data_IF_213342382963
#
_entry.id   IF_213342382963
#
_cell.length_a   1.000
_cell.length_b   1.000
_cell.length_c   1.000
_cell.angle_alpha   90.00
_cell.angle_beta   90.00
_cell.angle_gamma   90.00
#
_symmetry.space_group_name_H-M   'P 1'
#
loop_
_entity.id
_entity.type
_entity.pdbx_description
1 polymer ?
#
# COMPACT_ATOMS: atom_id res chain seq x y z
N UNK A 1 -3.08 4.11 -3.08
CA UNK A 1 -2.13 2.95 -3.23
C UNK A 1 -2.32 2.84 -5.28
N UNK A 2 -1.40 2.32 -5.69
CA UNK A 2 -0.47 2.05 -6.63
C UNK A 2 -0.34 0.42 -6.84
N UNK A 3 -0.42 0.00 -7.97
CA UNK A 3 -0.19 -1.30 -8.63
C UNK A 3 1.78 -1.35 -8.48
N UNK A 4 2.77 -2.56 -8.06
CA UNK A 4 3.40 -2.33 -7.65
C UNK A 4 3.66 -3.94 -8.67
N UNK A 5 4.95 -4.05 -9.78
CA UNK A 5 5.28 -4.99 -9.65
C UNK A 5 6.63 -5.58 -9.17
N UNK A 6 6.18 -6.80 -8.31
CA UNK A 6 7.07 -7.42 -7.30
C UNK A 6 8.31 -7.61 -7.92
N UNK A 7 8.33 -8.31 -9.13
CA UNK A 7 9.80 -8.66 -9.67
C UNK A 7 11.02 -7.27 -10.13
N UNK A 8 10.69 -6.41 -10.55
CA UNK A 8 10.97 -5.15 -10.77
C UNK A 8 12.45 -5.07 -9.41
N UNK A 9 12.42 -6.16 -8.76
CA UNK A 9 13.61 -5.50 -7.71
C UNK A 9 14.13 -7.22 -7.45
N UNK A 10 14.95 -7.88 -7.49
CA UNK A 10 15.23 -9.25 -6.86
C UNK A 10 15.08 -9.19 -5.55
N UNK A 11 14.87 -10.26 -4.94
CA UNK A 11 14.78 -11.01 -3.42
C UNK A 11 16.12 -10.54 -2.95
N UNK A 12 16.29 -9.92 -1.81
CA UNK A 12 17.78 -9.76 -1.48
C UNK A 12 18.61 -11.37 -0.80
N UNK A 13 19.79 -11.71 -1.20
CA UNK A 13 20.59 -13.01 -0.77
C UNK A 13 20.42 -12.96 0.54
N UNK A 14 20.06 -12.29 1.28
CA UNK A 14 20.43 -12.22 3.27
C UNK A 14 18.90 -12.87 3.62
N UNK A 15 17.52 -12.77 2.19
CA UNK A 15 16.35 -13.66 2.40
C UNK A 15 16.64 -14.98 1.63
N UNK A 16 16.83 -15.21 1.14
CA UNK A 16 16.68 -16.11 0.14
C UNK A 16 18.05 -17.11 0.01
N UNK A 17 19.07 -16.62 -0.10
CA UNK A 17 20.09 -17.35 0.02
C UNK A 17 20.60 -18.45 1.00
N UNK A 18 21.15 -19.84 0.46
CA UNK A 18 21.31 -21.10 1.67
C UNK A 18 22.54 -20.13 2.31
N UNK A 19 21.88 -21.08 3.56
CA UNK A 19 22.86 -20.28 5.16
C UNK A 19 22.80 -18.64 5.38
N UNK A 20 21.80 -18.20 4.71
CA UNK A 20 21.61 -16.69 5.10
C UNK A 20 20.50 -16.04 6.17
N UNK A 21 21.14 -14.98 6.86
CA UNK A 21 20.36 -14.80 7.88
C UNK A 21 18.40 -15.38 8.02
N UNK A 22 17.63 -15.41 6.90
CA UNK A 22 16.36 -15.29 6.65
C UNK A 22 16.45 -16.88 6.56
N UNK A 23 17.20 -17.59 5.78
CA UNK A 23 17.02 -19.28 6.01
C UNK A 23 17.18 -19.45 7.05
N UNK A 24 18.19 -19.25 8.23
CA UNK A 24 18.23 -19.50 9.16
C UNK A 24 17.14 -19.29 10.28
N UNK A 25 16.98 -17.89 10.19
CA UNK A 25 15.33 -17.09 11.01
C UNK A 25 14.48 -18.16 11.22
N UNK A 26 13.69 -18.47 9.25
CA UNK A 26 12.90 -19.23 9.04
C UNK A 26 12.92 -20.93 9.69
N UNK A 27 14.01 -21.29 9.16
CA UNK A 27 14.34 -22.87 10.43
C UNK A 27 14.28 -22.67 11.55
N UNK A 28 14.83 -21.70 12.10
CA UNK A 28 14.45 -21.63 13.71
C UNK A 28 12.72 -20.86 14.41
N UNK A 29 12.65 -20.35 13.20
CA UNK A 29 10.66 -20.37 13.45
C UNK A 29 10.14 -21.93 13.36
N UNK A 30 10.46 -22.79 12.46
CA UNK A 30 10.01 -24.03 12.15
C UNK A 30 9.93 -24.42 13.31
N UNK A 31 11.13 -24.89 13.73
CA UNK A 31 11.93 -25.50 15.02
C UNK A 31 10.95 -25.09 16.07
N UNK A 32 10.99 -23.53 16.37
CA UNK A 32 10.32 -23.04 17.52
C UNK A 32 9.34 -23.54 18.15
N UNK A 33 8.25 -23.34 17.13
CA UNK A 33 6.52 -23.73 16.77
C UNK A 33 6.00 -25.12 16.45
N UNK A 34 7.20 -25.93 16.14
CA UNK A 34 7.44 -27.57 16.23
C UNK A 34 6.77 -27.94 17.35
N UNK A 35 7.49 -27.38 18.40
CA UNK A 35 7.38 -27.45 19.71
C UNK A 35 5.86 -26.99 20.15
N UNK A 36 4.67 -28.09 20.60
CA UNK A 36 3.67 -27.82 21.31
C UNK A 36 3.03 -27.15 22.15
N UNK A 37 4.30 -26.94 23.12
CA UNK A 37 4.25 -26.42 23.91
C UNK A 37 4.39 -24.41 24.02
N UNK A 38 4.76 -24.46 22.84
CA UNK A 38 5.32 -22.86 21.89
C UNK A 38 4.04 -22.64 21.29
N UNK A 39 3.29 -23.68 20.91
CA UNK A 39 2.02 -22.91 20.66
C UNK A 39 1.24 -21.69 21.38
N UNK A 40 1.16 -20.70 21.15
CA UNK A 40 0.93 -19.29 21.47
C UNK A 40 1.55 -18.48 22.02
N UNK A 41 3.07 -18.66 22.31
CA UNK A 41 4.07 -18.08 22.62
C UNK A 41 4.56 -16.78 21.63
N UNK A 42 5.80 -16.39 21.82
CA UNK A 42 5.85 -15.29 21.00
C UNK A 42 7.46 -15.66 20.96
N UNK A 43 7.57 -16.44 19.18
CA UNK A 43 8.70 -16.03 18.95
C UNK A 43 9.86 -14.83 19.16
N UNK A 44 11.23 -14.31 19.40
CA UNK A 44 11.82 -12.82 19.75
C UNK A 44 12.87 -12.82 18.56
N UNK A 45 13.12 -14.18 17.72
CA UNK A 45 14.24 -13.76 17.24
C UNK A 45 13.96 -13.42 15.15
N UNK A 46 12.80 -12.67 15.20
CA UNK A 46 12.25 -12.01 14.45
C UNK A 46 13.00 -10.60 13.77
N UNK A 47 14.18 -10.97 13.05
CA UNK A 47 15.23 -9.47 12.76
C UNK A 47 15.85 -9.36 11.41
N UNK A 48 15.44 -10.24 10.24
CA UNK A 48 15.92 -10.26 9.38
C UNK A 48 15.56 -9.53 8.70
N UNK A 49 14.05 -9.17 8.25
CA UNK A 49 12.76 -7.72 7.55
C UNK A 49 13.92 -6.87 7.77
N UNK A 50 14.52 -6.58 8.73
CA UNK A 50 14.87 -5.03 9.29
C UNK A 50 16.20 -4.86 8.65
N UNK A 51 17.13 -6.03 8.09
CA UNK A 51 18.37 -5.63 7.74
C UNK A 51 18.27 -4.51 6.65
N UNK A 52 19.65 -4.43 6.27
CA UNK A 52 19.95 -2.90 5.75
C UNK A 52 19.79 -3.20 3.57
N UNK A 53 20.02 -4.40 3.53
CA UNK A 53 19.56 -4.82 2.48
C UNK A 53 18.20 -5.14 1.78
N UNK A 54 17.25 -5.60 2.61
CA UNK A 54 16.01 -5.87 2.59
C UNK A 54 15.66 -4.58 2.40
N UNK A 55 15.53 -3.37 3.44
CA UNK A 55 15.44 -1.91 3.09
C UNK A 55 15.58 -1.00 2.14
N UNK A 56 16.88 -1.16 2.05
CA UNK A 56 17.18 -0.76 0.38
C UNK A 56 16.31 -1.17 -0.93
N UNK A 57 16.29 -2.42 -0.65
CA UNK A 57 15.40 -3.02 -1.66
C UNK A 57 13.87 -2.97 -1.64
N UNK A 58 13.43 -2.79 -0.46
CA UNK A 58 11.99 -2.01 -0.60
C UNK A 58 11.91 -0.61 -0.82
N UNK A 59 12.80 -0.08 -0.75
CA UNK A 59 12.78 1.42 -0.78
C UNK A 59 12.95 2.12 -2.29
N UNK A 60 14.00 0.67 -3.17
CA UNK A 60 14.14 0.65 -4.56
C UNK A 60 12.44 0.39 -5.23
N UNK A 61 12.26 -0.70 -4.74
CA UNK A 61 10.69 -1.26 -5.90
C UNK A 61 9.77 -0.31 -4.85
N UNK A 62 9.94 0.12 -4.63
CA UNK A 62 8.56 0.93 -3.91
C UNK A 62 9.07 3.12 -4.54
N UNK A 63 9.60 3.21 -4.78
CA UNK A 63 10.09 4.61 -4.90
C UNK A 63 10.07 5.80 -3.73
N UNK A 64 10.36 4.76 -2.67
CA UNK A 64 10.76 5.52 -0.94
C UNK A 64 9.44 5.74 -0.56
N UNK A 65 8.37 5.56 -0.92
CA UNK A 65 7.20 5.71 -0.69
C UNK A 65 6.75 4.33 0.45
N UNK A 66 5.58 4.69 1.03
CA UNK A 66 4.31 3.91 1.60
C UNK A 66 3.60 3.15 0.67
N UNK A 67 4.04 1.31 0.50
CA UNK A 67 3.19 0.79 -0.26
C UNK A 67 1.67 0.87 -0.05
N UNK A 68 0.80 1.64 0.71
CA UNK A 68 -0.22 1.62 0.97
C UNK A 68 -1.16 3.37 0.40
N UNK A 69 -0.37 3.96 1.59
CA UNK A 69 -0.79 5.26 1.01
C UNK A 69 -0.16 6.25 -0.06
N UNK A 70 1.25 5.62 -0.47
CA UNK A 70 2.25 6.21 -1.22
C UNK A 70 2.27 7.78 -0.75
N UNK A 71 2.43 7.59 0.44
CA UNK A 71 3.05 9.02 0.90
C UNK A 71 4.87 8.38 0.78
N UNK A 72 5.14 9.64 0.37
CA UNK A 72 6.75 9.73 0.28
C UNK A 72 7.30 9.66 2.11
N UNK A 73 8.27 9.27 2.53
CA UNK A 73 8.59 9.56 3.97
C UNK A 73 8.80 10.63 4.26
N UNK A 74 9.80 11.56 3.39
CA UNK A 74 9.96 12.75 4.23
C UNK A 74 11.08 13.34 5.26
N UNK A 75 11.95 11.92 5.04
CA UNK A 75 12.64 11.46 6.28
C UNK A 75 12.22 10.90 7.35
N UNK A 76 10.84 10.99 7.67
CA UNK A 76 9.97 10.48 8.92
C UNK A 76 10.36 8.70 8.89
N UNK A 77 10.51 8.11 10.26
CA UNK A 77 10.56 6.80 9.89
C UNK A 77 9.72 5.62 8.91
N UNK A 78 10.01 4.41 8.41
CA UNK A 78 9.16 4.16 8.17
C UNK A 78 9.31 2.32 8.82
N UNK A 79 8.24 1.08 8.80
CA UNK A 79 8.67 -0.21 8.73
C UNK A 79 9.06 -1.08 7.80
N UNK A 80 9.45 -1.93 8.08
CA UNK A 80 8.65 -3.46 7.14
C UNK A 80 7.92 -3.85 7.90
N UNK A 81 6.67 -3.57 6.96
CA UNK A 81 5.66 -4.28 7.45
C UNK A 81 5.55 -5.80 6.82
N UNK A 82 4.50 -6.57 7.46
CA UNK A 82 4.10 -8.20 7.34
C UNK A 82 2.75 -7.80 6.56
N UNK A 83 2.46 -8.48 5.60
CA UNK A 83 1.15 -8.16 4.85
C UNK A 83 0.47 -9.36 5.33
N UNK A 84 0.87 -10.60 5.44
CA UNK A 84 0.56 -11.69 6.46
C UNK A 84 1.24 -11.34 7.93
N UNK A 85 0.39 -10.94 8.76
CA UNK A 85 1.24 -11.01 10.42
C UNK A 85 2.19 -12.14 10.82
N UNK A 86 2.95 -11.89 11.32
CA UNK A 86 4.47 -12.94 11.28
C UNK A 86 3.62 -13.93 13.03
N UNK A 87 3.33 -12.42 13.78
CA UNK A 87 3.38 -13.15 15.50
C UNK A 87 2.27 -13.39 15.93
N UNK A 88 1.29 -12.70 15.42
CA UNK A 88 -0.45 -12.95 15.72
C UNK A 88 -1.31 -11.98 14.70
N UNK A 89 -2.66 -12.69 14.30
CA UNK A 89 -3.88 -12.13 14.08
C UNK A 89 -4.97 -11.61 14.71
N UNK A 90 -5.19 -10.24 14.84
CA UNK A 90 -6.08 -9.91 15.67
C UNK A 90 -7.45 -9.82 14.57
N UNK A 91 -8.95 -10.28 15.30
CA UNK A 91 -9.72 -10.54 14.68
C UNK A 91 -10.38 -9.04 14.26
N UNK A 92 -11.03 -8.59 13.10
CA UNK A 92 -11.35 -7.26 12.81
C UNK A 92 -12.96 -7.49 13.20
N UNK A 93 -13.38 -6.26 13.55
CA UNK A 93 -14.69 -5.43 14.32
C UNK A 93 -14.99 -4.87 12.41
N UNK A 94 -15.66 -5.06 11.51
CA UNK A 94 -15.88 -4.67 10.34
C UNK A 94 -17.05 -3.32 10.71
N UNK A 95 -17.40 -3.06 11.77
CA UNK A 95 -18.53 -1.95 12.05
C UNK A 95 -17.57 -0.81 12.59
N UNK A 96 -16.95 -1.68 13.30
CA UNK A 96 -15.88 -0.18 13.93
C UNK A 96 -14.52 0.14 13.33
N UNK A 97 -14.31 -0.87 12.47
CA UNK A 97 -12.79 -1.17 11.82
C UNK A 97 -11.60 -1.27 12.82
N UNK A 98 -12.13 -2.03 13.83
CA UNK A 98 -11.12 -1.80 15.47
C UNK A 98 -11.38 -3.60 15.62
N UNK A 99 -10.32 -3.68 16.46
CA UNK A 99 -10.14 -5.28 17.12
C UNK A 99 -11.80 -5.54 17.33
N UNK A 100 -11.87 -6.80 17.30
CA UNK A 100 -13.33 -7.02 17.80
C UNK A 100 -13.17 -7.90 18.80
N UNK A 101 -14.11 -7.25 20.06
CA UNK A 101 -14.14 -7.41 21.58
C UNK A 101 -14.48 -8.83 21.63
N UNK A 102 -13.89 -9.51 22.99
CA UNK A 102 -14.34 -10.96 22.98
C UNK A 102 -13.39 -11.89 22.56
N UNK A 103 -12.80 -11.77 21.24
CA UNK A 103 -12.26 -12.77 20.33
C UNK A 103 -10.62 -12.67 20.60
N UNK A 104 -10.36 -13.82 21.15
CA UNK A 104 -8.68 -13.97 21.59
C UNK A 104 -8.36 -13.43 19.74
N UNK A 105 -6.86 -13.03 20.22
CA UNK A 105 -5.94 -13.11 19.15
C UNK A 105 -5.36 -14.76 18.95
N UNK A 106 -4.96 -14.79 17.76
CA UNK A 106 -4.96 -15.94 16.58
C UNK A 106 -3.19 -15.74 16.83
N UNK A 107 -2.69 -17.12 17.63
CA UNK A 107 -1.59 -17.26 17.83
C UNK A 107 -0.57 -18.60 17.62
N UNK A 108 0.04 -18.90 16.70
CA UNK A 108 1.13 -18.07 16.10
C UNK A 108 0.36 -17.51 15.00
N UNK A 109 0.94 -16.16 14.29
CA UNK A 109 0.65 -15.45 12.58
C UNK A 109 1.31 -16.62 12.09
N UNK A 110 1.78 -16.33 10.48
CA UNK A 110 2.27 -16.62 9.35
C UNK A 110 3.93 -15.91 9.62
N UNK A 111 4.54 -16.94 10.68
CA UNK A 111 5.78 -17.02 11.05
C UNK A 111 6.47 -17.16 10.08
N UNK A 112 6.34 -18.48 9.11
CA UNK A 112 7.25 -18.98 8.22
C UNK A 112 7.13 -18.49 7.30
N UNK A 113 6.53 -17.21 6.69
CA UNK A 113 6.46 -16.23 5.81
C UNK A 113 7.39 -14.22 6.63
N UNK A 114 8.03 -14.79 8.03
CA UNK A 114 8.60 -13.37 8.14
C UNK A 114 9.48 -13.00 7.87
N UNK A 115 10.69 -13.83 7.14
CA UNK A 115 11.70 -13.82 6.12
C UNK A 115 10.90 -13.85 4.55
N UNK A 116 9.69 -13.69 4.20
CA UNK A 116 9.53 -13.98 2.73
C UNK A 116 9.36 -12.72 2.08
N UNK A 117 10.16 -12.44 1.04
CA UNK A 117 10.36 -10.91 0.16
C UNK A 117 8.90 -11.16 -0.24
N UNK A 118 7.91 -11.54 -0.62
CA UNK A 118 6.26 -11.54 -0.91
C UNK A 118 5.34 -10.86 0.04
N UNK A 119 6.03 -11.09 1.02
CA UNK A 119 5.11 -11.18 2.19
C UNK A 119 5.73 -9.69 3.02
N UNK A 120 6.84 -9.23 2.59
CA UNK A 120 7.40 -7.43 3.23
C UNK A 120 6.67 -6.59 2.21
N UNK A 121 6.76 -5.54 3.51
CA UNK A 121 6.32 -3.93 2.26
C UNK A 121 6.73 -2.78 3.19
N UNK A 122 7.31 -1.59 2.28
CA UNK A 122 7.93 -0.79 3.22
C UNK A 122 6.02 0.18 3.83
N UNK A 123 5.91 0.50 5.09
CA UNK A 123 4.93 1.14 5.31
C UNK A 123 5.29 2.21 6.52
N UNK A 124 4.62 3.41 6.08
CA UNK A 124 4.34 4.17 7.43
C UNK A 124 3.74 4.22 8.17
N UNK A 125 3.97 4.56 9.84
CA UNK A 125 3.54 4.38 11.00
C UNK A 125 2.45 4.46 11.09
N UNK A 126 1.43 5.66 10.25
CA UNK A 126 0.12 5.71 10.02
C UNK A 126 -0.52 4.53 9.34
N UNK A 127 -0.10 3.85 8.13
CA UNK A 127 -0.78 2.59 8.03
C UNK A 127 -0.37 1.34 8.34
N UNK A 128 0.84 1.04 9.25
CA UNK A 128 1.64 -0.25 10.03
C UNK A 128 0.73 0.02 11.27
N UNK A 129 0.76 0.93 12.13
CA UNK A 129 0.65 0.96 13.69
C UNK A 129 -0.58 1.67 13.94
N UNK A 130 -1.05 0.84 15.00
CA UNK A 130 -2.40 1.88 15.53
C UNK A 130 -2.36 2.97 16.03
N UNK A 131 -2.90 3.96 15.65
CA UNK A 131 -2.76 5.28 15.82
C UNK A 131 -3.98 6.26 15.41
N UNK A 132 -4.40 6.86 16.62
CA UNK A 132 -5.61 8.26 16.24
C UNK A 132 -5.28 9.10 15.91
N UNK A 133 -6.51 9.17 14.51
CA UNK A 133 -6.78 10.02 13.67
C UNK A 133 -7.32 10.39 13.65
N UNK A 134 -7.94 12.21 12.73
CA UNK A 134 -8.88 13.16 12.47
C UNK A 134 -8.75 12.19 11.26
N UNK A 135 -10.44 12.26 10.95
CA UNK A 135 -10.64 12.07 9.29
C UNK A 135 -11.54 13.04 8.83
N UNK A 136 -11.65 13.30 7.34
CA UNK A 136 -12.70 14.23 6.82
C UNK A 136 -14.19 14.27 7.37
N UNK A 137 -14.51 15.57 7.36
CA UNK A 137 -15.77 15.57 7.91
C UNK A 137 -15.58 16.51 9.18
N UNK A 138 -14.71 16.35 10.23
CA UNK A 138 -14.16 16.91 11.31
C UNK A 138 -14.94 15.66 12.01
N UNK A 139 -14.62 16.02 13.63
CA UNK A 139 -15.07 14.92 14.89
C UNK A 139 -14.21 14.32 15.35
N UNK A 140 -14.06 12.92 16.07
CA UNK A 140 -13.70 12.56 17.09
C UNK A 140 -12.11 11.90 16.36
N UNK A 141 -11.36 11.59 16.88
CA UNK A 141 -10.00 10.57 16.67
C UNK A 141 -10.41 9.44 16.48
N UNK A 142 -10.25 8.50 15.52
CA UNK A 142 -10.64 7.30 15.53
C UNK A 142 -9.04 6.54 15.06
N UNK A 143 -9.31 5.48 15.48
CA UNK A 143 -7.61 4.34 15.45
C UNK A 143 -8.28 3.85 14.14
N UNK A 144 -6.63 3.95 13.75
CA UNK A 144 -6.63 3.07 12.55
C UNK A 144 -5.59 2.97 12.51
N UNK A 145 -4.58 2.00 11.37
CA UNK A 145 -3.51 1.02 11.34
C UNK A 145 -3.70 -0.05 11.01
N UNK A 146 -3.09 -0.88 10.38
CA UNK A 146 -2.95 -2.44 10.00
C UNK A 146 -2.90 -3.14 11.29
N UNK A 147 -1.59 -3.30 11.83
CA UNK A 147 -1.04 -3.91 13.04
C UNK A 147 -0.99 -5.33 12.44
N UNK A 148 -2.22 -5.82 13.59
CA UNK A 148 -1.98 -7.19 13.05
C UNK A 148 -3.66 -7.71 12.49
N UNK A 149 -4.41 -6.73 11.94
CA UNK A 149 -5.58 -6.61 11.26
C UNK A 149 -4.87 -7.68 9.77
N UNK A 150 -5.66 -8.47 9.81
CA UNK A 150 -5.61 -9.59 8.65
C UNK A 150 -6.89 -10.66 8.22
N UNK A 151 -7.59 -9.76 7.67
CA UNK A 151 -9.22 -10.09 7.81
C UNK A 151 -9.40 -11.28 6.42
N UNK A 152 -10.01 -12.07 6.28
CA UNK A 152 -10.23 -13.20 5.16
C UNK A 152 -11.78 -13.03 5.10
N UNK A 153 -11.92 -13.21 3.64
CA UNK A 153 -13.79 -13.79 3.62
C UNK A 153 -14.36 -14.72 4.02
N UNK A 154 -15.52 -14.43 4.40
CA UNK A 154 -16.67 -14.87 5.36
C UNK A 154 -16.18 -16.61 4.69
N UNK A 155 -16.32 -17.41 5.91
CA UNK A 155 -15.97 -19.24 5.57
C UNK A 155 -14.54 -19.65 5.12
N UNK A 156 -13.63 -18.63 5.01
CA UNK A 156 -11.95 -18.70 5.00
C UNK A 156 -11.88 -19.02 6.48
N UNK A 157 -10.78 -19.77 6.58
CA UNK A 157 -9.70 -20.06 7.61
C UNK A 157 -8.30 -19.67 7.28
N UNK A 158 -7.92 -18.79 8.34
CA UNK A 158 -6.38 -18.60 8.19
C UNK A 158 -5.37 -20.08 8.00
N UNK A 159 -4.35 -20.22 7.37
CA UNK A 159 -2.89 -21.25 7.20
C UNK A 159 -2.49 -20.99 8.46
N UNK A 160 -1.86 -22.18 9.39
CA UNK A 160 -1.45 -22.31 10.50
C UNK A 160 -0.08 -22.91 10.50
N UNK A 161 0.33 -23.61 9.25
CA UNK A 161 1.57 -23.49 9.06
C UNK A 161 1.98 -24.02 7.23
N UNK A 162 3.15 -23.53 7.39
CA UNK A 162 3.75 -24.16 5.79
C UNK A 162 3.16 -24.92 5.09
N UNK A 163 3.16 -26.15 6.46
CA UNK A 163 3.01 -27.83 5.97
C UNK A 163 1.75 -28.40 5.29
N UNK A 164 0.31 -27.43 5.56
CA UNK A 164 -1.19 -27.55 5.19
C UNK A 164 -1.34 -27.42 4.25
N UNK A 165 -0.82 -26.47 3.23
CA UNK A 165 -0.54 -26.06 1.91
C UNK A 165 -2.24 -25.56 1.25
N UNK A 166 -2.79 -24.74 3.00
CA UNK A 166 -3.69 -23.94 2.84
C UNK A 166 -3.97 -22.29 2.01
N UNK A 167 -2.57 -22.40 2.40
CA UNK A 167 -2.64 -20.53 1.61
C UNK A 167 -3.40 -20.30 0.58
N UNK A 168 -2.60 -21.07 -0.76
CA UNK A 168 -3.89 -20.72 -1.92
C UNK A 168 -5.11 -20.53 -2.09
N UNK A 169 -5.88 -21.35 -0.57
CA UNK A 169 -7.11 -20.99 -0.30
C UNK A 169 -7.56 -20.27 -0.03
N UNK A 170 -7.10 -18.59 0.97
CA UNK A 170 -7.15 -18.25 1.55
C UNK A 170 -7.98 -16.48 0.53
N UNK A 171 -8.12 -16.07 0.77
CA UNK A 171 -9.34 -14.82 0.26
C UNK A 171 -8.92 -13.52 1.02
N UNK A 172 -7.86 -13.10 0.73
CA UNK A 172 -7.24 -11.46 1.96
C UNK A 172 -8.50 -10.55 1.22
N UNK A 173 -8.84 -9.72 2.22
CA UNK A 173 -9.64 -8.64 2.40
C UNK A 173 -9.07 -7.24 2.51
N UNK A 174 -7.83 -7.21 2.48
CA UNK A 174 -6.70 -6.34 2.58
C UNK A 174 -6.44 -6.54 1.01
N UNK A 175 -6.15 -5.80 0.27
CA UNK A 175 -5.44 -5.03 -1.22
C UNK A 175 -4.00 -5.38 -1.21
N UNK A 176 -3.02 -6.30 -1.58
CA UNK A 176 -1.43 -6.46 -1.60
C UNK A 176 -1.46 -5.61 -3.37
N UNK A 177 -1.02 -4.47 -2.60
CA UNK A 177 -0.68 -3.51 -4.40
C UNK A 177 0.36 -4.27 -5.00
N UNK A 178 1.02 -5.68 -4.71
CA UNK A 178 2.08 -6.71 -5.45
C UNK A 178 1.14 -7.79 -5.95
N UNK A 179 0.03 -7.94 -5.56
CA UNK A 179 -1.06 -8.67 -6.46
C UNK A 179 -1.91 -8.64 -7.41
N UNK A 180 -2.37 -7.56 -6.52
CA UNK A 180 -4.26 -7.08 -6.77
C UNK A 180 -3.58 -5.81 -7.63
N UNK A 181 -4.37 -5.21 -8.74
CA UNK A 181 -4.95 -4.07 -8.86
C UNK A 181 -5.57 -3.23 -8.30
N UNK A 182 -5.26 -2.16 -7.10
CA UNK A 182 -5.86 -1.19 -6.34
C UNK A 182 -6.99 -0.11 -6.87
N UNK A 183 -6.68 -0.28 -8.66
CA UNK A 183 -7.57 0.49 -9.22
C UNK A 183 -8.63 -0.24 -9.90
N UNK A 184 -8.76 -1.58 -9.41
CA UNK A 184 -10.41 -2.57 -9.42
C UNK A 184 -11.47 -2.63 -7.99
N UNK A 185 -10.66 -2.40 -6.99
CA UNK A 185 -10.92 -1.77 -5.60
C UNK A 185 -11.08 -0.48 -5.09
N UNK A 186 -10.38 0.49 -5.65
CA UNK A 186 -10.26 2.00 -5.10
C UNK A 186 -10.45 2.88 -5.92
N UNK A 187 -11.13 3.72 -5.87
CA UNK A 187 -11.13 5.15 -6.66
C UNK A 187 -11.19 6.44 -6.08
N UNK A 188 -10.91 7.38 -6.73
CA UNK A 188 -10.14 8.86 -6.56
C UNK A 188 -11.34 9.94 -6.87
N UNK A 189 -12.01 10.52 -5.63
CA UNK A 189 -13.16 11.70 -5.60
C UNK A 189 -12.12 12.91 -5.83
N UNK A 190 -13.15 14.13 -6.24
CA UNK A 190 -12.28 15.47 -6.07
C UNK A 190 -12.26 15.81 -4.05
N UNK A 191 -11.07 16.51 -4.99
CA UNK A 191 -10.41 16.60 -3.37
C UNK A 191 -9.67 15.47 -2.40
N UNK A 192 -9.20 14.48 -3.20
CA UNK A 192 -8.25 14.12 -2.48
C UNK A 192 -9.25 12.96 -1.71
N UNK A 193 -10.06 12.58 -2.09
CA UNK A 193 -11.28 11.76 -1.12
C UNK A 193 -10.85 10.73 -1.63
N UNK A 194 -10.74 9.38 -1.32
CA UNK A 194 -10.26 8.01 -1.61
C UNK A 194 -11.89 6.88 -1.36
N UNK A 195 -12.29 6.96 -2.19
CA UNK A 195 -13.81 5.97 -2.27
C UNK A 195 -12.90 4.19 -2.61
N UNK A 196 -14.39 3.82 -2.57
CA UNK A 196 -13.95 1.91 -2.93
C UNK A 196 -15.12 1.39 -3.85
N UNK A 197 -14.73 0.68 -4.67
CA UNK A 197 -15.65 -0.43 -6.00
C UNK A 197 -15.97 -1.51 -5.58
N UNK A 198 -15.37 -1.61 -3.91
CA UNK A 198 -15.41 -3.11 -3.78
C UNK A 198 -15.89 -3.53 -2.30
N UNK A 199 -15.68 -4.40 -1.40
CA UNK A 199 -16.06 -4.49 0.02
C UNK A 199 -14.18 -4.89 0.45
N UNK A 200 -13.35 -5.16 -0.46
CA UNK A 200 -12.41 -5.50 -0.71
C UNK A 200 -11.32 -3.76 0.18
N UNK A 201 -12.22 -2.73 -0.94
CA UNK A 201 -11.37 -1.69 -1.02
C UNK A 201 -12.06 -0.59 0.79
N UNK A 202 -13.66 -1.10 1.22
CA UNK A 202 -14.18 -0.44 1.94
C UNK A 202 -12.94 -1.11 3.05
N UNK A 203 -13.10 -2.29 3.22
CA UNK A 203 -11.87 -2.34 4.46
C UNK A 203 -10.63 -2.42 4.30
N UNK A 204 -10.27 -2.06 3.52
CA UNK A 204 -8.56 -1.44 3.01
C UNK A 204 -8.47 -0.10 3.29
N UNK A 205 -9.50 0.91 2.96
CA UNK A 205 -9.81 2.40 3.39
C UNK A 205 -9.88 2.37 4.89
N UNK A 206 -10.72 1.56 5.39
CA UNK A 206 -10.91 1.47 6.81
C UNK A 206 -9.86 1.23 8.20
N UNK A 207 -9.27 0.16 7.69
CA UNK A 207 -7.99 -0.73 8.86
C UNK A 207 -7.22 0.30 7.99
N UNK A 208 -6.33 0.69 7.28
CA UNK A 208 -5.65 1.45 7.13
C UNK A 208 -5.61 3.24 6.99
N UNK A 209 -6.81 3.42 6.92
CA UNK A 209 -6.69 4.80 7.53
C UNK A 209 -6.48 5.73 6.38
N UNK A 210 -7.23 5.01 5.11
CA UNK A 210 -6.75 6.08 3.63
C UNK A 210 -6.98 7.52 3.49
N UNK A 211 -8.35 7.52 4.59
CA UNK A 211 -9.09 8.95 4.84
C UNK A 211 -8.75 9.89 5.60
N UNK A 212 -7.81 9.35 6.36
CA UNK A 212 -7.07 10.75 7.60
C UNK A 212 -7.00 11.64 6.67
N UNK A 213 -7.04 13.07 7.65
CA UNK A 213 -7.24 14.11 7.04
C UNK A 213 -5.75 14.43 6.89
N UNK A 214 -4.48 14.37 7.14
CA UNK A 214 -2.90 14.89 6.29
C UNK A 214 -3.03 14.61 5.03
N UNK A 215 -3.44 13.14 4.60
CA UNK A 215 -3.59 12.06 3.64
C UNK A 215 -4.10 12.67 2.54
N UNK A 216 -5.37 12.95 2.80
CA UNK A 216 -6.29 13.87 1.94
C UNK A 216 -6.38 14.93 1.57
N UNK A 217 -5.85 16.13 2.29
CA UNK A 217 -5.31 17.10 2.36
C UNK A 217 -4.09 17.27 1.43
N UNK A 218 -3.07 16.46 1.34
CA UNK A 218 -1.94 16.13 0.68
C UNK A 218 -2.46 15.34 -0.69
N UNK A 219 -3.68 14.84 -0.77
CA UNK A 219 -4.11 14.33 -2.00
C UNK A 219 -4.69 15.37 -3.18
N UNK A 220 -5.59 16.00 -2.16
CA UNK A 220 -5.72 17.18 -2.71
C UNK A 220 -4.94 18.34 -3.09
N UNK A 221 -3.86 18.67 -2.52
CA UNK A 221 -2.60 19.50 -2.98
C UNK A 221 -1.98 19.55 -4.31
N UNK A 222 -1.75 17.89 -4.01
CA UNK A 222 -1.23 17.15 -5.81
C UNK A 222 -2.46 17.43 -6.94
N UNK A 223 -3.46 16.99 -6.16
CA UNK A 223 -4.71 17.15 -7.54
C UNK A 223 -5.09 18.15 -8.41
N UNK A 224 -4.77 19.04 -6.98
CA UNK A 224 -5.25 20.45 -7.38
C UNK A 224 -4.20 21.47 -8.24
N UNK A 225 -2.68 20.97 -8.53
CA UNK A 225 -1.68 21.71 -8.76
C UNK A 225 -1.45 20.51 -10.47
N UNK A 226 -1.92 19.46 -10.39
CA UNK A 226 -2.32 18.29 -11.44
C UNK A 226 -3.95 19.12 -12.55
N UNK A 227 -4.79 19.04 -11.84
CA UNK A 227 -5.84 20.22 -12.54
C UNK A 227 -5.34 21.63 -13.23
N UNK A 228 -4.61 22.17 -12.74
CA UNK A 228 -4.08 23.90 -13.09
C UNK A 228 -3.39 23.22 -14.47
N UNK A 229 -2.43 22.34 -14.15
CA UNK A 229 -1.67 22.07 -15.85
C UNK A 229 -2.71 21.43 -16.84
N UNK A 230 -3.53 20.83 -16.54
CA UNK A 230 -4.80 19.86 -17.33
C UNK A 230 -4.90 21.30 -18.20
N UNK A 231 -5.50 22.28 -17.36
CA UNK A 231 -6.50 23.33 -17.43
C UNK A 231 -5.17 24.58 -18.69
N UNK A 232 -4.59 24.51 -18.45
CA UNK A 232 -3.55 24.91 -19.61
C UNK A 232 -3.39 24.50 -20.81
N UNK A 233 -3.68 22.66 -20.74
CA UNK A 233 -3.25 21.86 -21.93
C UNK A 233 -4.83 21.90 -22.78
N UNK A 234 -6.26 22.19 -21.84
CA UNK A 234 -7.34 22.23 -22.50
C UNK A 234 -7.36 23.84 -23.17
N UNK A 235 -7.06 24.70 -22.35
CA UNK A 235 -6.98 26.08 -23.15
C UNK A 235 -6.02 26.28 -24.74
N UNK A 236 -4.86 25.28 -24.18
CA UNK A 236 -4.08 25.31 -25.72
C UNK A 236 -4.37 24.63 -26.69
N UNK A 237 -4.81 23.33 -26.40
CA UNK A 237 -5.93 22.76 -27.58
C UNK A 237 -6.75 23.66 -28.29
N UNK A 238 -7.84 24.50 -27.46
CA UNK A 238 -8.87 25.56 -27.98
C UNK A 238 -7.91 26.60 -28.83
N UNK A 239 -7.21 26.97 -28.71
CA UNK A 239 -6.12 27.93 -28.87
C UNK A 239 -5.61 27.60 -30.53
N UNK A 240 -5.54 25.96 -30.82
CA UNK A 240 -4.59 25.55 -31.90
C UNK A 240 -5.77 24.97 -32.70
N UNK A 241 -7.45 24.73 -32.25
CA UNK A 241 -8.28 24.55 -33.00
C UNK A 241 -9.04 25.80 -33.67
N UNK A 242 -8.54 26.96 -33.28
CA UNK A 242 -8.94 28.17 -33.27
C UNK A 242 -7.69 28.62 -34.80
N UNK A 243 -6.46 28.63 -34.46
CA UNK A 243 -5.68 28.98 -35.42
C UNK A 243 -4.32 27.75 -35.61
N UNK A 244 -4.45 26.82 -35.95
CA UNK A 244 -3.39 25.40 -36.19
C UNK A 244 -2.17 25.97 -36.38
N UNK A 245 -1.64 27.29 -36.50
CA UNK A 245 -0.20 27.99 -36.76
C UNK A 245 0.13 28.16 -36.23
N UNK A 246 -0.07 28.67 -34.60
CA UNK A 246 0.04 29.20 -33.77
C UNK A 246 0.82 28.62 -32.86
N UNK A 247 2.45 28.93 -33.23
CA UNK A 247 3.56 28.10 -32.20
C UNK A 247 3.77 28.26 -31.14
N UNK A 248 3.12 29.52 -30.57
CA UNK A 248 3.61 29.35 -28.99
C UNK A 248 2.74 28.82 -28.41
N UNK A 249 1.10 28.56 -28.85
CA UNK A 249 0.25 27.50 -28.36
C UNK A 249 0.87 26.09 -28.05
N UNK A 250 1.34 26.21 -29.30
CA UNK A 250 1.79 24.46 -29.68
C UNK A 250 3.25 24.77 -28.47
N UNK A 251 4.06 24.78 -28.16
CA UNK A 251 5.29 24.79 -27.22
C UNK A 251 4.65 24.99 -25.87
N UNK A 252 3.54 25.59 -25.68
CA UNK A 252 2.77 25.75 -24.28
C UNK A 252 2.60 24.45 -23.99
N UNK A 253 1.35 23.97 -25.17
CA UNK A 253 0.86 22.52 -24.90
C UNK A 253 2.09 21.55 -24.51
N UNK A 254 3.08 21.66 -25.34
CA UNK A 254 4.36 20.57 -25.41
C UNK A 254 4.62 20.71 -24.09
N UNK A 255 4.91 21.95 -23.39
CA UNK A 255 5.59 22.16 -22.06
C UNK A 255 4.85 21.44 -20.66
N UNK A 256 3.34 21.86 -21.31
CA UNK A 256 1.88 20.92 -20.05
C UNK A 256 1.94 19.75 -20.19
N UNK A 257 2.42 18.98 -21.31
CA UNK A 257 2.44 17.93 -21.50
C UNK A 257 3.00 17.03 -21.25
N UNK A 258 4.69 17.83 -21.06
CA UNK A 258 5.95 16.56 -20.81
C UNK A 258 5.43 17.54 -19.13
N UNK A 259 5.56 18.24 -18.58
CA UNK A 259 5.27 18.25 -16.86
C UNK A 259 4.00 17.90 -16.42
N UNK A 260 2.84 17.46 -16.98
CA UNK A 260 1.95 16.23 -16.80
C UNK A 260 2.60 14.93 -16.76
N UNK A 261 3.67 14.39 -17.79
CA UNK A 261 4.51 13.53 -17.52
C UNK A 261 5.45 13.21 -16.83
N UNK A 262 6.15 14.03 -16.43
CA UNK A 262 7.34 14.16 -15.73
C UNK A 262 6.94 14.26 -14.00
N UNK A 263 6.18 15.03 -13.85
CA UNK A 263 5.39 15.32 -12.13
C UNK A 263 4.10 14.60 -12.17
N UNK A 264 4.06 14.35 -12.55
CA UNK A 264 2.34 13.49 -12.10
C UNK A 264 2.28 11.89 -12.64
N UNK A 265 2.75 11.20 -13.38
CA UNK A 265 2.52 10.25 -14.19
C UNK A 265 4.00 9.20 -14.23
N UNK A 266 5.29 9.53 -13.69
CA UNK A 266 6.62 8.98 -13.54
C UNK A 266 5.87 8.32 -11.92
N UNK A 267 6.74 6.93 -12.77
CA UNK A 267 6.65 5.87 -11.40
C UNK A 267 6.97 6.38 -10.12
N UNK A 268 7.79 7.73 -9.53
CA UNK A 268 8.40 8.50 -8.32
C UNK A 268 7.16 9.49 -7.75
N UNK A 269 6.52 9.60 -8.83
CA UNK A 269 5.29 10.92 -8.59
C UNK A 269 4.60 10.13 -7.29
N UNK A 270 3.90 11.45 -5.92
CA UNK A 270 3.12 11.09 -5.04
C UNK A 270 1.51 10.56 -6.00
N UNK A 271 0.86 9.62 -5.18
CA UNK A 271 -0.64 9.54 -5.59
C UNK A 271 -0.36 9.16 -7.18
N UNK A 272 0.30 8.28 -7.33
CA UNK A 272 0.78 8.22 -9.21
C UNK A 272 -0.73 7.44 -9.03
N UNK A 273 -1.85 6.69 -8.73
CA UNK A 273 -2.89 6.13 -9.21
C UNK A 273 -3.95 7.34 -9.45
N UNK A 274 -4.19 8.10 -8.29
CA UNK A 274 -5.24 9.32 -8.35
C UNK A 274 -4.89 10.28 -9.65
N UNK A 275 -3.23 10.48 -9.96
CA UNK A 275 -2.86 11.04 -11.10
C UNK A 275 -3.57 11.03 -12.27
N UNK A 276 -2.98 9.54 -12.54
CA UNK A 276 -3.27 8.48 -13.77
C UNK A 276 -5.03 8.33 -13.80
N UNK A 277 -5.91 8.50 -12.73
CA UNK A 277 -7.11 8.25 -12.77
C UNK A 277 -8.20 10.10 -13.31
N UNK A 278 -6.91 10.90 -13.02
CA UNK A 278 -7.28 12.33 -12.86
C UNK A 278 -7.40 12.48 -14.57
N UNK A 279 -5.82 11.99 -15.20
CA UNK A 279 -5.56 12.69 -16.58
C UNK A 279 -6.69 11.47 -17.44
N UNK A 280 -6.65 9.95 -17.06
CA UNK A 280 -7.36 9.66 -18.07
C UNK A 280 -9.28 10.38 -18.12
N UNK A 281 -9.74 10.46 -16.88
CA UNK A 281 -10.76 11.40 -16.91
C UNK A 281 -11.01 12.41 -17.73
N UNK A 282 -9.85 13.21 -17.26
CA UNK A 282 -9.88 15.00 -17.89
C UNK A 282 -9.12 15.25 -19.22
N UNK A 283 -8.63 14.21 -19.36
CA UNK A 283 -8.00 13.97 -21.05
C UNK A 283 -8.00 12.70 -21.93
N UNK A 284 -8.83 12.83 -22.19
CA UNK A 284 -9.23 11.33 -22.40
C UNK A 284 -8.53 10.85 -23.71
N UNK A 285 -7.51 9.54 -23.87
CA UNK A 285 -6.60 9.41 -25.42
C UNK A 285 -5.10 10.06 -25.80
N UNK A 286 -5.36 11.01 -24.68
CA UNK A 286 -4.17 12.16 -24.79
C UNK A 286 -2.71 11.56 -23.87
N UNK A 287 -3.05 10.51 -23.27
CA UNK A 287 -1.54 9.82 -22.35
C UNK A 287 -2.19 8.45 -22.47
N UNK A 288 -1.69 7.38 -23.75
CA UNK A 288 -2.00 5.84 -23.61
C UNK A 288 -0.83 5.43 -23.11
#
# INVERSE_FOLDING_TARGET
MRRIDRNKVAPPAVLTAVGQPGERERNATLAFYAVPGNQGKTFTGFKVYRHEAVKAALKELFDDKCAFCEMDYGGAPWAVEHFRPKGAIDALDVMTMGRAKGVARLKPGYYWLAADWFNLMPACTDCNSPRGHLFTGGGRKRTSGKANFFPLANGCVHSRSQADGMLAGEQPMLIDPTVDDPAEHLEFKKGGIIGSRSVRGSITVGVLGLQRDPLVRKRAQIEKGLRFVIDTVRSQLVRLGIDAGDALARIDLDRAMARIKDEYLSDGAPFLSMCKQVVREELPGLFR
#
